data_IF_594710298977
#
_entry.id   IF_594710298977
#
_cell.length_a   1.000
_cell.length_b   1.000
_cell.length_c   1.000
_cell.angle_alpha   90.00
_cell.angle_beta   90.00
_cell.angle_gamma   90.00
#
_symmetry.space_group_name_H-M   'P 1'
#
loop_
_entity.id
_entity.type
_entity.pdbx_description
1 polymer ?
#
# COMPACT_ATOMS: atom_id res chain seq x y z
N UNK A 1 -18.03 -25.74 19.45
CA UNK A 1 -18.19 -24.04 19.46
C UNK A 1 -17.24 -23.16 19.27
N UNK A 2 -16.14 -22.73 18.45
CA UNK A 2 -14.93 -22.21 18.44
C UNK A 2 -15.29 -21.05 18.50
N UNK A 3 -15.22 -19.88 19.76
CA UNK A 3 -14.77 -18.41 20.27
C UNK A 3 -14.48 -17.61 18.76
N UNK A 4 -15.53 -17.40 18.59
CA UNK A 4 -15.24 -15.79 17.99
C UNK A 4 -14.56 -14.66 18.10
N UNK A 5 -13.33 -14.86 18.07
CA UNK A 5 -12.51 -13.63 18.86
C UNK A 5 -12.79 -13.02 18.10
N UNK A 6 -12.61 -11.70 18.81
CA UNK A 6 -13.57 -10.23 18.21
C UNK A 6 -12.25 -10.02 17.61
N UNK A 7 -12.69 -9.61 15.76
CA UNK A 7 -11.78 -9.44 14.74
C UNK A 7 -11.82 -7.76 15.03
N UNK A 8 -9.94 -7.56 15.63
CA UNK A 8 -9.71 -6.28 15.75
C UNK A 8 -10.15 -5.81 13.98
N UNK A 9 -10.90 -4.44 13.89
CA UNK A 9 -10.82 -4.03 12.81
C UNK A 9 -9.12 -2.95 12.44
N UNK A 10 -9.21 -3.05 11.15
CA UNK A 10 -8.39 -2.47 10.59
C UNK A 10 -8.36 -1.03 11.00
N UNK A 11 -6.91 -0.56 11.34
CA UNK A 11 -7.03 0.98 11.44
C UNK A 11 -6.54 1.84 10.10
N UNK A 12 -6.92 2.78 9.97
CA UNK A 12 -5.84 3.34 9.05
C UNK A 12 -5.76 4.41 9.51
N UNK A 13 -4.18 4.43 9.77
CA UNK A 13 -3.09 5.31 10.19
C UNK A 13 -2.83 6.54 9.48
N UNK A 14 -3.27 6.83 8.06
CA UNK A 14 -3.11 8.00 7.51
C UNK A 14 -4.00 8.04 6.44
N UNK A 15 -4.72 9.16 6.16
CA UNK A 15 -5.79 9.49 5.06
C UNK A 15 -5.39 10.83 4.50
N UNK A 16 -4.87 10.82 2.95
CA UNK A 16 -4.06 12.17 2.36
C UNK A 16 -4.74 12.23 1.29
N UNK A 17 -5.44 12.91 0.23
CA UNK A 17 -5.80 12.82 -0.46
C UNK A 17 -7.63 13.65 -0.61
N UNK A 18 -7.94 14.63 -1.24
CA UNK A 18 -9.84 14.56 -1.33
C UNK A 18 -9.71 16.15 -1.37
N UNK A 19 -10.03 16.89 -2.65
CA UNK A 19 -10.41 17.86 -2.96
C UNK A 19 -10.72 18.39 -4.26
N UNK A 20 -11.79 19.72 -4.48
CA UNK A 20 -11.57 20.30 -5.98
C UNK A 20 -9.96 20.49 -6.43
N UNK A 21 -10.35 20.81 -7.54
CA UNK A 21 -8.95 20.76 -8.53
C UNK A 21 -8.24 22.23 -8.12
N UNK A 22 -6.53 21.60 -7.65
CA UNK A 22 -5.86 21.09 -7.98
C UNK A 22 -5.44 19.87 -7.79
N UNK A 23 -6.20 19.55 -6.75
CA UNK A 23 -6.31 18.13 -5.54
C UNK A 23 -5.82 16.87 -6.61
N UNK A 24 -4.90 15.61 -5.45
CA UNK A 24 -4.99 14.48 -6.14
C UNK A 24 -6.64 14.25 -6.86
N UNK A 25 -6.24 13.12 -7.92
CA UNK A 25 -7.33 12.65 -8.39
C UNK A 25 -7.81 11.13 -7.66
N UNK A 26 -7.02 10.62 -6.25
CA UNK A 26 -7.04 9.23 -5.97
C UNK A 26 -6.99 9.79 -4.28
N UNK A 27 -7.54 9.31 -3.13
CA UNK A 27 -7.41 9.43 -2.19
C UNK A 27 -6.36 8.21 -1.77
N UNK A 28 -5.59 8.22 -0.69
CA UNK A 28 -4.23 7.17 -0.49
C UNK A 28 -4.70 7.22 0.92
N UNK A 29 -4.85 5.58 1.60
CA UNK A 29 -5.31 5.22 3.12
C UNK A 29 -4.38 4.42 3.24
N UNK A 30 -3.43 4.85 4.60
CA UNK A 30 -2.47 3.66 4.80
C UNK A 30 -2.73 2.99 6.13
N UNK A 31 -2.63 1.38 5.89
CA UNK A 31 -2.87 0.81 7.17
C UNK A 31 -2.49 0.79 8.11
N UNK A 32 -2.47 0.90 9.74
CA UNK A 32 -1.25 1.07 10.81
C UNK A 32 -0.29 0.23 10.70
N UNK A 33 -0.59 -1.16 10.34
CA UNK A 33 0.19 -1.87 10.09
C UNK A 33 1.17 -1.98 9.23
N UNK A 34 0.92 -1.35 7.37
CA UNK A 34 1.82 -1.09 6.83
C UNK A 34 2.52 0.02 7.00
N UNK A 35 2.41 0.97 8.09
CA UNK A 35 2.67 2.09 8.59
C UNK A 35 4.38 1.71 9.13
N UNK A 36 3.54 1.09 10.12
CA UNK A 36 4.49 0.38 11.30
C UNK A 36 5.70 -0.59 10.46
N UNK A 37 5.56 -1.38 9.62
CA UNK A 37 6.20 -2.31 8.99
C UNK A 37 7.34 -1.22 8.11
N UNK A 38 6.90 -0.18 7.20
CA UNK A 38 7.55 0.81 6.51
C UNK A 38 8.25 1.33 7.65
N UNK A 39 8.29 2.40 8.13
CA UNK A 39 8.78 2.95 9.22
C UNK A 39 9.97 2.23 10.58
N UNK A 40 10.05 0.40 10.34
CA UNK A 40 10.80 -0.80 10.90
C UNK A 40 11.77 -0.53 10.27
N UNK A 41 12.04 -0.25 9.11
CA UNK A 41 13.52 -0.52 8.00
C UNK A 41 13.54 0.97 7.04
N UNK A 42 12.97 1.52 6.82
CA UNK A 42 12.38 3.11 5.89
C UNK A 42 13.23 4.06 6.95
N UNK A 43 13.98 5.02 7.28
CA UNK A 43 14.20 6.26 7.13
C UNK A 43 13.19 7.19 6.92
N UNK A 44 13.20 8.89 7.22
CA UNK A 44 12.30 9.64 7.04
C UNK A 44 12.12 10.26 5.27
N UNK A 45 13.56 10.35 4.86
CA UNK A 45 13.72 10.37 3.68
C UNK A 45 13.48 9.39 2.35
N UNK A 46 13.72 8.17 3.12
CA UNK A 46 13.07 6.94 1.91
C UNK A 46 11.62 7.28 1.94
N UNK A 47 10.83 7.35 3.22
CA UNK A 47 9.48 7.40 3.34
C UNK A 47 8.74 8.05 2.29
N UNK A 48 9.31 9.53 2.58
CA UNK A 48 9.00 10.57 1.60
C UNK A 48 9.17 10.51 0.44
N UNK A 49 10.67 10.06 -0.33
CA UNK A 49 10.76 9.36 -1.46
C UNK A 49 9.56 8.66 -1.89
N UNK A 50 8.59 7.15 -1.28
CA UNK A 50 8.29 6.61 -1.57
C UNK A 50 6.68 6.91 -1.28
N UNK A 51 6.12 7.88 -0.60
CA UNK A 51 5.01 8.38 -0.23
C UNK A 51 5.16 9.44 -1.79
N UNK A 52 6.14 10.18 -2.11
CA UNK A 52 5.89 10.70 -3.38
C UNK A 52 5.89 10.23 -4.79
N UNK A 53 6.16 9.15 -4.61
CA UNK A 53 5.35 7.50 -5.62
C UNK A 53 4.25 7.51 -5.74
N UNK A 54 3.48 7.44 -4.45
CA UNK A 54 1.94 7.17 -3.85
C UNK A 54 1.12 8.35 -4.56
N UNK A 55 1.69 9.42 -4.41
CA UNK A 55 1.00 10.79 -4.36
C UNK A 55 0.98 10.60 -6.46
N UNK A 56 1.80 10.82 -6.93
CA UNK A 56 1.91 10.77 -8.79
C UNK A 56 1.11 9.64 -8.79
N UNK A 57 0.72 8.21 -8.53
CA UNK A 57 0.29 7.37 -8.92
C UNK A 57 -1.05 7.66 -8.40
N UNK A 58 -1.77 8.99 -7.02
CA UNK A 58 -2.99 9.08 -6.96
C UNK A 58 -3.00 10.36 -8.03
N UNK A 59 -2.03 11.17 -8.59
CA UNK A 59 -2.57 11.91 -9.49
C UNK A 59 -2.93 11.67 -10.72
N UNK A 60 -2.83 10.03 -11.33
CA UNK A 60 -3.16 9.56 -12.48
C UNK A 60 -4.39 8.82 -12.58
N UNK A 61 -4.97 9.15 -13.89
CA UNK A 61 -6.52 9.00 -13.86
C UNK A 61 -6.79 7.60 -13.32
N UNK A 62 -5.88 6.57 -13.53
CA UNK A 62 -6.13 5.15 -13.53
C UNK A 62 -4.64 4.95 -12.65
N UNK A 63 -4.75 4.46 -10.85
CA UNK A 63 -4.19 4.46 -10.40
C UNK A 63 -3.34 2.99 -10.31
N UNK A 64 -3.62 2.26 -11.06
CA UNK A 64 -2.92 0.83 -10.91
C UNK A 64 -1.80 1.31 -12.05
N UNK A 65 -1.40 2.15 -12.71
CA UNK A 65 -0.78 2.33 -14.26
C UNK A 65 0.10 3.53 -13.74
N UNK A 66 1.99 3.20 -13.68
CA UNK A 66 2.18 4.61 -13.41
C UNK A 66 3.81 4.35 -14.94
N UNK A 67 4.23 5.15 -15.68
CA UNK A 67 5.41 5.19 -16.45
C UNK A 67 6.57 4.82 -15.55
N UNK A 68 6.28 5.55 -14.35
CA UNK A 68 8.19 6.08 -13.82
C UNK A 68 7.77 5.43 -12.65
N UNK A 69 6.60 4.83 -12.12
CA UNK A 69 6.77 3.81 -10.66
C UNK A 69 6.83 2.02 -11.47
N UNK A 70 7.32 1.12 -11.24
CA UNK A 70 7.30 0.02 -11.38
C UNK A 70 6.37 -0.81 -10.65
N UNK A 71 4.60 -0.58 -10.85
CA UNK A 71 3.79 -1.10 -10.28
C UNK A 71 3.21 -2.60 -11.08
N UNK A 72 3.32 -3.52 -10.35
CA UNK A 72 2.91 -4.94 -10.85
C UNK A 72 1.79 -5.59 -10.04
N UNK A 73 0.99 -5.90 -10.97
CA UNK A 73 -0.39 -6.72 -10.52
C UNK A 73 -0.03 -8.28 -9.88
N UNK A 74 -0.18 -8.77 -8.28
CA UNK A 74 -0.02 -9.84 -7.64
C UNK A 74 -1.71 -10.11 -7.75
N UNK A 75 -2.07 -11.36 -8.28
CA UNK A 75 -3.43 -11.36 -8.55
C UNK A 75 -4.51 -10.35 -8.51
N UNK A 76 -5.13 -10.49 -6.83
CA UNK A 76 -6.16 -9.09 -6.64
C UNK A 76 -5.95 -7.83 -6.33
N UNK A 77 -4.42 -7.64 -6.01
CA UNK A 77 -3.70 -6.47 -5.47
C UNK A 77 -2.53 -5.65 -6.16
N UNK A 78 -1.86 -4.65 -6.17
CA UNK A 78 -0.73 -4.55 -6.45
C UNK A 78 0.82 -4.27 -5.77
N UNK A 79 1.63 -4.89 -6.09
CA UNK A 79 3.10 -4.25 -5.58
C UNK A 79 3.56 -2.95 -6.36
N UNK A 80 4.11 -1.86 -5.61
CA UNK A 80 5.06 -1.04 -5.90
C UNK A 80 6.54 -1.32 -5.44
N UNK A 81 7.35 -1.50 -6.56
CA UNK A 81 8.81 -1.89 -6.63
C UNK A 81 9.27 -0.63 -6.73
N UNK A 82 10.19 -0.48 -5.42
CA UNK A 82 11.35 0.15 -6.14
C UNK A 82 13.12 -0.07 -5.40
N UNK A 83 14.08 0.53 -6.18
CA UNK A 83 15.46 -0.36 -5.64
C UNK A 83 16.62 0.60 -6.02
N UNK A 84 17.45 1.11 -5.46
CA UNK A 84 18.18 1.71 -5.61
C UNK A 84 18.23 3.37 -5.27
N UNK A 85 19.03 4.27 -5.91
CA UNK A 85 19.37 5.53 -5.32
C UNK A 85 18.37 5.79 -4.20
N UNK A 86 17.70 6.87 -3.49
CA UNK A 86 17.47 7.23 -1.61
C UNK A 86 17.49 5.48 -1.12
N UNK A 87 16.95 4.94 -1.71
CA UNK A 87 16.53 3.43 -1.17
C UNK A 87 17.82 2.71 -0.46
N UNK A 88 19.18 2.93 -1.29
CA UNK A 88 20.65 2.38 -1.38
C UNK A 88 20.35 1.19 -1.77
N UNK A 89 20.83 0.18 -0.65
CA UNK A 89 20.70 -1.25 -1.71
C UNK A 89 19.32 -2.06 -1.44
N UNK A 90 18.21 -1.18 -0.38
CA UNK A 90 17.44 -2.30 -0.35
C UNK A 90 16.19 -2.40 -1.55
N UNK A 91 16.17 -3.53 -1.28
CA UNK A 91 14.64 -3.07 -2.45
C UNK A 91 13.34 -3.45 -1.64
N UNK A 92 12.76 -2.46 -2.12
CA UNK A 92 11.31 -2.06 -1.10
C UNK A 92 10.13 -2.56 -1.63
N UNK A 93 8.97 -3.15 -0.98
CA UNK A 93 7.92 -3.32 -1.72
C UNK A 93 6.51 -2.77 -1.20
N UNK A 94 6.09 -1.88 -1.80
CA UNK A 94 4.79 -2.09 -0.90
C UNK A 94 3.43 -2.24 -1.86
N UNK A 95 2.83 -3.30 -0.77
CA UNK A 95 1.21 -3.62 -1.02
C UNK A 95 0.42 -2.38 -1.12
N UNK A 96 -0.61 -2.65 -2.44
CA UNK A 96 -1.58 -2.07 -2.34
C UNK A 96 -2.89 -2.04 -3.07
N UNK A 97 -4.03 -2.02 -2.80
CA UNK A 97 -4.79 -2.08 -3.87
C UNK A 97 -5.70 -0.65 -4.20
N UNK A 98 -6.42 -1.27 -5.27
CA UNK A 98 -7.36 0.31 -5.68
C UNK A 98 -9.13 0.06 -5.10
N UNK A 99 -9.36 1.06 -4.37
CA UNK A 99 -10.95 0.96 -4.02
C UNK A 99 -11.80 1.70 -5.03
N UNK A 100 -12.15 1.57 -6.09
CA UNK A 100 -12.81 2.32 -7.13
C UNK A 100 -14.36 2.90 -6.45
N UNK A 101 -15.20 2.30 -5.89
CA UNK A 101 -15.86 2.84 -4.96
C UNK A 101 -15.59 4.15 -4.41
N UNK A 102 -14.80 3.99 -3.50
CA UNK A 102 -14.53 5.15 -2.76
C UNK A 102 -13.53 5.93 -3.19
N UNK A 103 -12.69 5.68 -4.79
CA UNK A 103 -11.94 6.75 -5.30
C UNK A 103 -10.45 6.83 -4.86
N UNK A 104 -10.16 5.60 -3.88
CA UNK A 104 -8.80 5.54 -2.83
C UNK A 104 -7.73 4.68 -3.70
N UNK A 105 -6.37 4.67 -3.13
CA UNK A 105 -5.77 3.72 -2.74
C UNK A 105 -5.24 3.16 -1.43
N UNK A 106 -5.32 1.88 -1.32
CA UNK A 106 -5.01 1.64 -0.35
C UNK A 106 -4.08 0.26 -0.02
N UNK A 107 -3.12 1.22 0.84
CA UNK A 107 -1.09 0.47 1.64
C UNK A 107 -1.60 -0.37 2.35
N UNK A 108 -1.39 -2.31 2.04
CA UNK A 108 -1.66 -3.00 2.85
C UNK A 108 -0.48 -3.40 3.62
N UNK A 109 0.93 -3.08 3.26
CA UNK A 109 2.16 -3.39 3.96
C UNK A 109 3.05 -2.85 3.16
N UNK A 110 3.97 -3.22 3.85
CA UNK A 110 5.59 -2.89 3.34
C UNK A 110 6.60 -3.96 3.76
N UNK A 111 7.16 -4.32 2.81
CA UNK A 111 8.28 -5.45 3.13
C UNK A 111 10.04 -4.57 2.55
N UNK A 112 11.01 -4.89 3.31
CA UNK A 112 12.33 -4.93 2.65
C UNK A 112 13.07 -6.55 2.59
N UNK A 113 13.03 -6.39 1.11
CA UNK A 113 13.24 -7.96 0.10
C UNK A 113 14.71 -7.80 0.06
N UNK A 114 15.44 -9.41 0.41
CA UNK A 114 16.79 -9.63 0.43
C UNK A 114 17.39 -9.71 -1.15
N UNK A 115 15.79 -10.15 -1.74
CA UNK A 115 16.28 -11.18 -3.16
C UNK A 115 15.56 -10.46 -4.47
N UNK A 116 15.56 -10.32 -5.47
CA UNK A 116 14.66 -9.93 -6.49
C UNK A 116 13.98 -10.83 -6.88
N UNK A 117 13.35 -11.83 -6.18
CA UNK A 117 12.46 -13.00 -6.57
C UNK A 117 11.30 -12.48 -6.46
N UNK A 118 10.28 -13.58 -6.67
CA UNK A 118 8.79 -13.51 -6.82
C UNK A 118 8.05 -12.97 -5.12
N UNK A 119 6.91 -12.50 -4.63
CA UNK A 119 6.63 -12.38 -3.94
C UNK A 119 6.21 -13.34 -2.70
N UNK A 120 6.76 -13.60 -1.67
CA UNK A 120 6.53 -14.87 -0.65
C UNK A 120 5.06 -15.46 -0.66
N UNK A 121 4.73 -16.79 -0.60
CA UNK A 121 3.40 -17.21 -0.74
C UNK A 121 2.98 -16.09 0.88
N UNK A 122 3.32 -16.42 1.87
CA UNK A 122 3.18 -15.64 3.46
C UNK A 122 2.39 -14.47 3.35
N UNK A 123 3.47 -13.18 2.47
CA UNK A 123 3.25 -12.07 2.56
C UNK A 123 2.15 -11.89 1.71
N UNK A 124 1.50 -12.73 0.90
CA UNK A 124 0.93 -12.52 -0.10
C UNK A 124 -0.66 -12.72 0.42
N UNK A 125 -0.76 -13.98 1.41
CA UNK A 125 -1.69 -14.45 2.56
C UNK A 125 -2.26 -13.60 2.95
N UNK A 126 -0.94 -12.62 3.80
CA UNK A 126 -1.39 -11.51 5.20
C UNK A 126 -2.07 -10.10 4.34
N UNK A 127 -1.14 -10.08 3.37
CA UNK A 127 -2.18 -8.85 2.44
C UNK A 127 -3.64 -8.90 1.78
N UNK A 128 -3.74 -10.38 1.33
CA UNK A 128 -5.22 -10.44 1.03
C UNK A 128 -6.08 -10.77 2.20
N UNK A 129 -5.34 -10.98 3.47
CA UNK A 129 -6.60 -11.10 4.60
C UNK A 129 -6.51 -9.20 5.03
N UNK A 130 -5.60 -8.87 5.05
CA UNK A 130 -5.61 -7.31 5.55
C UNK A 130 -6.60 -6.57 4.39
N UNK A 131 -6.65 -7.10 2.98
CA UNK A 131 -7.38 -6.20 2.05
C UNK A 131 -8.95 -6.61 2.56
N UNK A 132 -9.14 -7.93 2.86
CA UNK A 132 -10.20 -8.51 2.93
C UNK A 132 -11.44 -7.88 4.48
N UNK A 133 -9.99 -7.73 5.39
CA UNK A 133 -10.45 -6.88 6.38
C UNK A 133 -11.25 -5.49 6.27
N UNK A 134 -10.25 -4.97 5.60
CA UNK A 134 -10.30 -3.17 4.97
C UNK A 134 -12.01 -3.12 4.55
N UNK A 135 -12.37 -4.17 3.66
CA UNK A 135 -13.43 -4.17 3.11
C UNK A 135 -15.18 -4.39 3.66
N UNK A 136 -14.52 -5.80 4.64
CA UNK A 136 -15.77 -5.52 5.65
C UNK A 136 -15.99 -4.22 6.63
N UNK A 137 -15.07 -3.81 6.89
CA UNK A 137 -15.03 -2.55 7.78
C UNK A 137 -15.93 -1.47 7.08
N UNK A 138 -15.56 -1.41 5.46
CA UNK A 138 -16.24 -0.75 4.69
C UNK A 138 -17.55 -0.71 4.60
N UNK A 139 -18.17 -2.23 4.57
CA UNK A 139 -19.40 -2.44 4.08
C UNK A 139 -20.22 -2.45 5.23
N UNK A 140 -19.79 -1.41 6.47
CA UNK A 140 -21.17 -1.09 7.97
C UNK A 140 -21.34 0.15 7.71
#
# INVERSE_FOLDING_TARGET
MADESQRKPVKIGVKEGGGPPPGYKWNVEILEQAFAEAMGFLNADQYCHLASQFRELAGQDEASQSQTVDVRPIEDFYELRDKGGILRRMNTRIFFFIHKKMRTIVILGAIKKENDGATPMGDKITMRRRKRLYLQADSR
#
